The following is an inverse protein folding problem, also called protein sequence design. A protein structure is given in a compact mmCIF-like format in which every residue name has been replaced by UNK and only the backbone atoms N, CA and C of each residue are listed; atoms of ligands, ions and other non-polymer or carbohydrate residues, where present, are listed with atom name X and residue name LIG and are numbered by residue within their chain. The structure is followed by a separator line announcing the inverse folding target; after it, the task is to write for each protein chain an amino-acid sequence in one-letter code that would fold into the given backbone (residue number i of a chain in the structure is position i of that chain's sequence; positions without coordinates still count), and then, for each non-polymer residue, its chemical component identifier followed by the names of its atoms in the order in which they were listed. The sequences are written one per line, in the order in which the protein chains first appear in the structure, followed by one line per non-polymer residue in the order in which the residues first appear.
data_IF_107022619754
#
_entry.id   IF_107022619754
#
_cell.length_a   1.000
_cell.length_b   1.000
_cell.length_c   1.000
_cell.angle_alpha   90.00
_cell.angle_beta   90.00
_cell.angle_gamma   90.00
#
_symmetry.space_group_name_H-M   'P 1'
#
loop_
_entity.id
_entity.type
_entity.pdbx_description
1 polymer ?
#
# COMPACT_ATOMS: atom_id res chain seq x y z
N UNK A 1 -9.38 -25.18 -3.39
CA UNK A 1 -9.02 -24.58 -1.86
C UNK A 1 -9.41 -23.21 -2.10
N UNK A 2 -10.72 -22.82 -1.80
CA UNK A 2 -11.26 -21.54 -2.14
C UNK A 2 -10.10 -20.25 -1.28
N UNK A 3 -10.59 -19.30 -2.36
CA UNK A 3 -9.33 -18.20 -1.80
C UNK A 3 -9.90 -17.51 -0.95
N UNK A 4 -10.99 -17.74 0.06
CA UNK A 4 -11.83 -17.43 0.70
C UNK A 4 -10.77 -16.83 2.33
N UNK A 5 -10.35 -18.37 2.21
CA UNK A 5 -9.74 -18.83 3.37
C UNK A 5 -8.13 -17.88 3.57
N UNK A 6 -7.69 -17.85 2.85
CA UNK A 6 -6.34 -17.17 2.56
C UNK A 6 -5.97 -16.07 3.38
N UNK A 7 -6.93 -15.30 4.08
CA UNK A 7 -7.05 -13.76 4.33
C UNK A 7 -6.69 -13.48 5.96
N UNK A 8 -7.05 -14.60 6.43
CA UNK A 8 -6.81 -15.00 8.01
C UNK A 8 -6.05 -16.08 8.13
N UNK A 9 -5.18 -17.23 7.50
CA UNK A 9 -4.52 -17.88 7.63
C UNK A 9 -2.66 -17.29 8.02
N UNK A 10 -2.48 -18.46 8.45
CA UNK A 10 -1.32 -17.86 8.86
C UNK A 10 0.50 -18.20 8.01
N UNK A 11 -0.53 -17.83 6.60
CA UNK A 11 0.52 -18.22 5.08
C UNK A 11 0.20 -17.37 4.17
N UNK A 12 -1.00 -16.32 4.34
CA UNK A 12 -1.75 -16.00 2.96
C UNK A 12 -0.88 -15.39 2.03
N UNK A 13 0.31 -14.59 2.60
CA UNK A 13 1.03 -14.18 1.60
C UNK A 13 1.82 -15.11 0.35
N UNK A 14 2.52 -16.28 1.07
CA UNK A 14 3.43 -17.01 0.47
C UNK A 14 2.17 -17.81 -0.38
N UNK A 15 1.14 -17.70 -0.09
CA UNK A 15 -0.11 -18.86 -0.69
C UNK A 15 -0.44 -18.16 -2.19
N UNK A 16 -0.45 -16.73 -1.90
CA UNK A 16 -0.83 -15.87 -2.89
C UNK A 16 0.53 -15.98 -4.11
N UNK A 17 1.39 -15.83 -3.56
CA UNK A 17 2.27 -16.41 -4.41
C UNK A 17 2.88 -17.38 -5.15
N UNK A 18 2.61 -18.74 -4.75
CA UNK A 18 2.26 -19.91 -4.73
C UNK A 18 1.21 -19.85 -5.73
N UNK A 19 0.20 -19.57 -5.44
CA UNK A 19 -0.63 -19.20 -6.48
C UNK A 19 -0.57 -18.81 -7.91
N UNK A 20 -0.16 -17.59 -7.80
CA UNK A 20 0.73 -17.15 -9.03
C UNK A 20 1.58 -17.80 -9.82
N UNK A 21 2.49 -18.30 -9.21
CA UNK A 21 3.54 -19.24 -9.67
C UNK A 21 2.79 -20.66 -10.05
N UNK A 22 1.61 -20.94 -9.48
CA UNK A 22 0.69 -22.28 -10.38
C UNK A 22 0.06 -21.55 -11.35
N UNK A 23 -0.51 -20.54 -11.41
CA UNK A 23 -0.92 -19.78 -12.29
C UNK A 23 0.01 -19.67 -13.82
N UNK A 24 0.57 -19.40 -13.70
CA UNK A 24 2.22 -19.37 -14.29
C UNK A 24 2.28 -21.20 -15.27
N UNK A 25 2.19 -21.96 -14.48
CA UNK A 25 2.79 -23.26 -14.56
C UNK A 25 1.27 -23.59 -15.16
N UNK A 26 -0.19 -23.74 -14.88
CA UNK A 26 -1.14 -23.81 -15.79
C UNK A 26 -1.19 -23.24 -17.18
N UNK A 27 -0.54 -21.78 -17.33
CA UNK A 27 -0.48 -20.79 -18.11
C UNK A 27 0.60 -21.30 -19.20
N UNK A 28 1.88 -22.25 -18.74
CA UNK A 28 2.56 -22.75 -19.60
C UNK A 28 2.06 -24.07 -20.52
N UNK A 29 1.32 -25.14 -19.94
CA UNK A 29 0.99 -26.26 -20.15
C UNK A 29 -0.24 -25.87 -20.88
N UNK A 30 -0.91 -24.85 -20.78
CA UNK A 30 -1.86 -24.19 -21.99
C UNK A 30 -1.06 -23.19 -22.90
N UNK A 31 0.16 -23.32 -23.05
CA UNK A 31 0.71 -22.86 -23.82
C UNK A 31 0.95 -22.39 -25.35
N UNK A 32 0.00 -21.25 -25.93
CA UNK A 32 -0.08 -21.01 -27.14
C UNK A 32 0.55 -20.95 -28.13
N UNK A 33 1.85 -20.12 -27.26
CA UNK A 33 2.91 -20.47 -28.52
C UNK A 33 3.25 -21.15 -29.24
N UNK A 34 3.15 -22.50 -28.90
CA UNK A 34 3.61 -23.82 -29.45
C UNK A 34 2.16 -24.50 -30.41
N UNK A 35 1.55 -23.54 -30.73
CA UNK A 35 0.15 -24.49 -31.75
C UNK A 35 -0.05 -23.25 -33.12
N UNK A 36 -0.86 -24.17 -33.70
CA UNK A 36 -1.20 -23.70 -35.55
C UNK A 36 -2.09 -22.32 -35.56
N UNK A 37 -1.82 -21.88 -37.06
CA UNK A 37 -1.93 -21.11 -37.83
C UNK A 37 -3.92 -20.77 -37.72
N UNK A 38 -4.75 -21.29 -37.21
CA UNK A 38 -6.04 -21.35 -36.61
C UNK A 38 -6.27 -20.31 -35.35
N UNK A 39 -5.23 -20.13 -34.56
CA UNK A 39 -4.86 -19.60 -33.36
C UNK A 39 -4.58 -17.79 -33.37
N UNK A 40 -3.98 -17.16 -34.93
CA UNK A 40 -4.12 -16.20 -35.16
C UNK A 40 -5.13 -15.35 -34.18
N UNK A 41 -6.43 -15.75 -34.77
CA UNK A 41 -7.46 -14.99 -34.56
C UNK A 41 -7.89 -14.84 -32.87
N UNK A 42 -7.48 -16.03 -31.87
CA UNK A 42 -7.27 -15.92 -30.77
C UNK A 42 -6.01 -14.51 -30.36
N UNK A 43 -5.30 -14.52 -30.66
CA UNK A 43 -4.34 -13.51 -30.67
C UNK A 43 -4.90 -12.18 -30.84
N UNK A 44 -5.54 -11.94 -31.80
CA UNK A 44 -6.22 -10.67 -32.27
C UNK A 44 -7.24 -10.46 -30.98
N UNK A 45 -7.93 -11.41 -30.57
CA UNK A 45 -8.75 -11.19 -29.27
C UNK A 45 -8.48 -10.89 -28.07
N UNK A 46 -7.16 -11.31 -27.44
CA UNK A 46 -6.59 -10.83 -26.57
C UNK A 46 -5.98 -9.55 -26.49
N UNK A 47 -5.43 -9.28 -28.02
CA UNK A 47 -4.67 -8.06 -27.66
C UNK A 47 -4.92 -6.48 -27.05
N UNK A 48 -6.30 -6.67 -27.47
CA UNK A 48 -6.86 -5.36 -26.18
C UNK A 48 -6.48 -5.64 -25.13
N UNK A 49 -7.30 -7.13 -24.20
CA UNK A 49 -6.85 -6.64 -22.92
C UNK A 49 -5.30 -6.79 -22.63
N UNK A 50 -4.34 -6.84 -23.51
CA UNK A 50 -2.79 -6.82 -23.14
C UNK A 50 -2.53 -5.82 -23.37
N UNK A 51 -3.19 -4.85 -24.01
CA UNK A 51 -3.04 -3.37 -23.66
C UNK A 51 -3.87 -2.22 -22.59
N UNK A 52 -5.33 -3.04 -22.27
CA UNK A 52 -5.79 -2.69 -21.15
C UNK A 52 -4.94 -2.92 -20.12
N UNK A 53 -4.90 -4.05 -19.61
CA UNK A 53 -4.00 -4.24 -18.42
C UNK A 53 -2.76 -3.32 -18.47
N UNK A 54 -1.72 -3.74 -19.35
CA UNK A 54 -0.33 -2.75 -19.47
C UNK A 54 -0.90 -0.97 -18.63
N UNK A 55 -1.83 -0.57 -19.88
CA UNK A 55 -1.83 0.69 -18.79
C UNK A 55 -2.97 0.62 -17.73
N UNK A 56 -3.81 -0.01 -17.43
CA UNK A 56 -3.68 0.10 -15.32
C UNK A 56 -2.75 -0.80 -15.09
N UNK A 57 -2.05 -1.11 -14.82
CA UNK A 57 -0.48 -1.54 -14.21
C UNK A 57 -0.02 -0.14 -14.32
N UNK A 58 0.30 0.41 -15.54
CA UNK A 58 1.51 1.67 -15.52
C UNK A 58 0.83 2.63 -15.15
N UNK A 59 -0.17 3.13 -15.30
CA UNK A 59 -1.15 4.48 -15.03
C UNK A 59 -2.01 4.42 -13.85
N UNK A 60 -1.12 4.47 -12.45
CA UNK A 60 -1.89 3.97 -11.89
C UNK A 60 -3.39 5.28 -11.19
N UNK A 61 -2.86 6.17 -12.25
CA UNK A 61 -4.30 7.49 -11.76
C UNK A 61 -5.82 6.75 -12.22
N UNK A 62 -5.63 5.85 -13.12
CA UNK A 62 -7.31 4.87 -13.71
C UNK A 62 -7.45 4.22 -12.54
N UNK A 63 -6.54 3.37 -12.12
CA UNK A 63 -6.78 2.34 -10.71
C UNK A 63 -7.29 3.02 -9.52
N UNK A 64 -6.58 4.52 -9.57
CA UNK A 64 -6.98 5.08 -8.48
C UNK A 64 -8.27 5.75 -8.24
N UNK A 65 -8.90 6.22 -9.29
CA UNK A 65 -10.12 6.78 -9.69
C UNK A 65 -11.20 5.77 -9.10
N UNK A 66 -10.90 4.61 -9.90
CA UNK A 66 -11.46 3.13 -9.80
C UNK A 66 -11.96 2.62 -8.30
N UNK A 67 -10.95 2.63 -7.27
CA UNK A 67 -10.93 1.87 -6.56
C UNK A 67 -11.39 3.35 -5.31
N UNK A 68 -11.95 4.54 -5.93
CA UNK A 68 -12.16 5.83 -4.86
C UNK A 68 -13.45 5.40 -4.97
N UNK A 69 -14.47 5.23 -6.39
CA UNK A 69 -15.95 4.83 -6.21
C UNK A 69 -16.07 3.94 -5.24
N UNK A 70 -15.45 3.33 -4.46
CA UNK A 70 -15.75 2.04 -3.44
C UNK A 70 -15.69 2.49 -2.04
N UNK A 71 -15.19 3.52 -2.54
CA UNK A 71 -14.33 3.90 -0.48
C UNK A 71 -15.64 4.58 0.51
N UNK A 72 -16.82 4.13 0.58
CA UNK A 72 -17.94 4.23 0.34
C UNK A 72 -18.75 2.69 0.70
N UNK A 73 -18.38 1.69 -0.33
CA UNK A 73 -18.56 0.53 -0.32
C UNK A 73 -17.35 -0.44 0.55
N UNK A 74 -17.47 -0.38 1.57
CA UNK A 74 -15.95 -1.10 2.18
C UNK A 74 -15.60 -2.79 2.04
N UNK A 75 -17.09 -2.98 1.58
CA UNK A 75 -17.37 -4.79 1.66
C UNK A 75 -17.23 -4.57 0.58
N UNK A 76 -17.10 -4.01 -1.18
CA UNK A 76 -16.61 -4.64 -2.25
C UNK A 76 -15.17 -4.87 -2.03
N UNK A 77 -14.23 -3.69 -1.52
CA UNK A 77 -13.37 -3.91 -1.76
C UNK A 77 -12.52 -4.84 -1.45
N UNK A 78 -12.63 -5.42 -0.34
CA UNK A 78 -11.76 -6.82 -0.44
C UNK A 78 -11.65 -7.46 -1.24
N UNK A 79 -12.73 -8.19 -1.81
CA UNK A 79 -13.12 -9.32 -3.12
C UNK A 79 -12.80 -8.48 -4.26
N UNK A 80 -12.99 -6.86 -4.83
CA UNK A 80 -11.96 -6.24 -5.99
C UNK A 80 -10.44 -6.21 -5.57
N UNK A 81 -9.95 -6.57 -4.42
CA UNK A 81 -8.14 -6.46 -4.72
C UNK A 81 -8.27 -8.18 -4.83
N UNK A 82 -8.66 -9.01 -4.00
CA UNK A 82 -8.27 -10.22 -4.02
C UNK A 82 -8.46 -11.16 -5.96
N UNK A 83 -10.16 -9.93 -6.63
CA UNK A 83 -10.59 -10.98 -7.49
C UNK A 83 -10.22 -10.35 -9.26
N UNK A 84 -9.80 -8.93 -8.82
CA UNK A 84 -9.09 -7.78 -9.62
C UNK A 84 -7.69 -7.43 -9.73
N UNK A 85 -7.51 -7.19 -8.65
CA UNK A 85 -6.51 -6.07 -8.47
C UNK A 85 -4.67 -7.15 -8.42
N UNK A 86 -5.25 -8.06 -7.43
CA UNK A 86 -3.99 -8.69 -7.59
C UNK A 86 -3.63 -9.77 -8.86
N UNK A 87 -5.22 -10.41 -9.26
CA UNK A 87 -4.43 -10.93 -10.03
C UNK A 87 -4.25 -10.11 -11.80
N UNK A 88 -4.42 -8.41 -11.67
CA UNK A 88 -4.00 -7.65 -12.10
C UNK A 88 -2.18 -7.68 -12.23
N UNK A 89 -1.94 -7.81 -10.91
CA UNK A 89 -0.50 -7.19 -11.04
C UNK A 89 0.01 -8.77 -10.36
N UNK A 90 -0.11 -9.86 -11.09
CA UNK A 90 -0.01 -10.92 -10.86
C UNK A 90 0.86 -11.56 -9.84
N UNK A 91 -0.05 -11.40 -8.72
CA UNK A 91 0.14 -11.45 -7.17
C UNK A 91 1.07 -10.69 -6.65
N UNK A 92 1.90 -9.96 -7.41
CA UNK A 92 3.17 -9.14 -6.51
C UNK A 92 4.10 -10.55 -6.79
N UNK A 93 4.58 -11.54 -7.62
CA UNK A 93 5.08 -12.44 -7.80
C UNK A 93 7.19 -12.15 -8.39
N UNK A 94 6.75 -10.70 -8.90
CA UNK A 94 7.89 -10.05 -9.49
C UNK A 94 8.15 -9.05 -9.27
N UNK A 95 9.58 -8.37 -8.86
CA UNK A 95 9.85 -6.92 -8.47
C UNK A 95 9.14 -5.89 -8.93
N UNK A 96 8.91 -6.18 -10.74
CA UNK A 96 8.38 -5.05 -11.24
C UNK A 96 6.08 -4.72 -11.01
N UNK A 97 5.70 -6.29 -10.39
CA UNK A 97 4.57 -5.83 -10.15
C UNK A 97 4.47 -5.43 -8.37
N UNK A 98 5.40 -5.83 -7.64
CA UNK A 98 5.40 -5.13 -6.28
C UNK A 98 5.55 -3.33 -6.66
N UNK A 99 6.67 -2.82 -7.09
CA UNK A 99 6.68 -1.55 -7.43
C UNK A 99 5.21 -0.70 -8.25
N UNK A 100 5.11 -1.30 -9.31
CA UNK A 100 3.68 -1.26 -9.70
C UNK A 100 2.60 -0.88 -8.92
N UNK A 101 2.52 -1.71 -7.80
CA UNK A 101 1.67 -1.80 -6.96
C UNK A 101 1.80 -0.69 -6.06
N UNK A 102 2.70 -0.70 -5.79
CA UNK A 102 3.42 0.12 -5.12
C UNK A 102 3.29 1.67 -4.73
N UNK A 103 3.71 1.87 -6.46
CA UNK A 103 3.38 3.21 -7.11
C UNK A 103 2.30 3.55 -7.26
N UNK A 104 0.99 2.30 -7.34
CA UNK A 104 -0.52 2.62 -7.31
C UNK A 104 -0.87 3.53 -5.81
N UNK A 105 -0.20 2.19 -4.82
CA UNK A 105 -0.72 2.78 -3.55
C UNK A 105 -0.16 4.34 -3.05
N UNK A 106 1.13 4.84 -3.12
CA UNK A 106 1.60 5.64 -3.68
C UNK A 106 0.56 7.28 -3.91
N UNK A 107 0.10 6.58 -5.26
CA UNK A 107 -0.80 7.53 -5.58
C UNK A 107 -2.21 7.87 -4.93
N UNK A 108 -2.41 6.54 -4.26
CA UNK A 108 -3.83 6.82 -3.82
C UNK A 108 -3.59 7.67 -2.03
N UNK A 109 -2.56 7.30 -1.58
CA UNK A 109 -1.31 7.99 -0.64
C UNK A 109 -1.81 9.98 -0.65
N UNK A 110 -1.34 10.39 -1.78
CA UNK A 110 -0.60 11.28 -2.48
C UNK A 110 -2.30 11.86 -2.86
N UNK A 111 -3.17 11.31 -3.39
CA UNK A 111 -4.48 12.07 -3.39
C UNK A 111 -5.42 12.16 -2.33
N UNK A 112 -5.10 11.15 -0.93
CA UNK A 112 -5.70 12.04 0.42
C UNK A 112 -4.60 13.25 1.31
N UNK A 113 -3.40 13.24 1.60
CA UNK A 113 -2.59 13.92 1.55
C UNK A 113 -2.82 15.28 0.81
N UNK A 114 -3.13 15.72 -0.18
CA UNK A 114 -3.42 16.56 -0.96
C UNK A 114 -4.63 17.53 -0.41
N UNK A 115 -5.43 16.31 0.03
CA UNK A 115 -7.06 17.25 0.89
C UNK A 115 -6.39 17.27 2.49
N UNK A 116 -5.44 16.78 3.33
CA UNK A 116 -5.50 16.97 4.29
C UNK A 116 -5.33 18.10 5.35
N UNK A 117 -5.33 18.58 6.01
CA UNK A 117 -5.55 19.55 6.93
C UNK A 117 -4.35 19.99 8.26
N UNK A 118 -3.99 18.22 8.37
CA UNK A 118 -3.06 17.92 9.17
C UNK A 118 -2.29 16.76 9.24
N UNK A 119 -1.25 16.82 9.61
CA UNK A 119 -0.17 15.32 9.19
C UNK A 119 -0.73 14.65 9.83
N UNK A 120 -1.29 14.33 11.22
CA UNK A 120 -2.16 13.51 12.38
C UNK A 120 -3.47 13.00 11.30
N UNK A 121 -4.01 13.26 10.64
CA UNK A 121 -5.18 12.92 9.96
C UNK A 121 -5.13 11.88 9.13
N UNK A 122 -3.97 11.46 8.46
CA UNK A 122 -3.54 10.31 7.32
C UNK A 122 -4.32 8.93 7.85
N UNK A 123 -4.30 8.87 9.36
CA UNK A 123 -4.23 7.64 9.30
C UNK A 123 -5.97 7.40 9.96
N UNK A 124 -6.79 8.44 9.24
CA UNK A 124 -8.21 8.10 9.32
C UNK A 124 -8.68 8.27 7.60
N UNK A 125 -8.00 8.42 6.60
CA UNK A 125 -8.20 8.56 5.07
C UNK A 125 -8.71 7.25 4.75
N UNK A 126 -9.02 7.52 3.17
CA UNK A 126 -9.65 6.58 2.73
C UNK A 126 -8.47 5.44 2.35
N UNK A 127 -7.47 6.30 1.81
CA UNK A 127 -6.27 5.45 1.65
C UNK A 127 -5.42 4.59 2.67
N UNK A 128 -6.09 4.88 3.41
CA UNK A 128 -5.59 4.39 4.99
C UNK A 128 -6.36 3.27 5.14
N UNK A 129 -7.66 3.59 5.16
CA UNK A 129 -8.78 2.18 4.99
C UNK A 129 -7.78 0.84 3.91
N UNK A 130 -7.79 1.46 2.64
CA UNK A 130 -7.53 0.37 1.95
C UNK A 130 -6.04 0.36 1.60
N UNK A 131 -5.00 0.79 2.40
CA UNK A 131 -3.68 0.39 2.61
C UNK A 131 -3.81 -0.94 3.45
N UNK A 132 -5.06 -0.90 4.60
CA UNK A 132 -5.10 -1.47 5.74
C UNK A 132 -5.85 -2.87 4.96
N UNK A 133 -6.48 -3.07 3.87
CA UNK A 133 -7.15 -3.98 3.17
C UNK A 133 -5.36 -4.84 2.29
N UNK A 134 -4.52 -4.23 1.86
CA UNK A 134 -4.23 -4.99 0.81
C UNK A 134 -2.82 -5.58 1.50
N UNK A 135 -2.02 -4.22 2.44
CA UNK A 135 -0.80 -4.42 3.08
C UNK A 135 -0.48 -6.05 3.48
N UNK A 136 -1.84 -6.57 4.40
CA UNK A 136 -1.23 -7.74 4.81
C UNK A 136 -1.60 -8.82 3.86
N UNK A 137 -2.03 -8.67 2.28
CA UNK A 137 -2.17 -9.52 1.07
C UNK A 137 -0.94 -9.56 0.50
N UNK A 138 -0.06 -8.49 0.82
CA UNK A 138 1.37 -8.34 -0.42
C UNK A 138 2.10 -8.69 0.91
N UNK A 139 2.47 -8.06 1.86
CA UNK A 139 3.66 -8.70 2.68
C UNK A 139 3.96 -9.54 3.71
N UNK A 140 4.73 -10.42 3.32
CA UNK A 140 5.09 -11.93 4.02
C UNK A 140 5.60 -11.63 5.57
N UNK A 141 4.77 -11.55 6.35
CA UNK A 141 4.78 -11.18 8.18
C UNK A 141 4.48 -12.23 8.60
N UNK A 142 4.62 -13.58 8.30
CA UNK A 142 4.39 -14.73 9.20
C UNK A 142 5.14 -14.52 10.13
N UNK A 143 6.44 -14.45 10.37
CA UNK A 143 7.01 -14.49 11.47
C UNK A 143 7.35 -13.40 12.50
N UNK A 144 6.24 -12.55 11.48
CA UNK A 144 6.22 -11.44 13.19
C UNK A 144 5.35 -11.55 13.46
N UNK A 145 3.72 -11.87 13.02
CA UNK A 145 2.83 -12.25 13.04
C UNK A 145 2.62 -13.91 14.30
N UNK A 146 3.64 -14.80 14.12
CA UNK A 146 3.64 -15.66 15.02
C UNK A 146 4.13 -15.44 16.23
N UNK A 147 5.07 -14.30 16.66
CA UNK A 147 5.65 -13.55 17.63
C UNK A 147 4.39 -13.15 18.22
N UNK A 148 3.37 -11.89 17.54
CA UNK A 148 2.45 -11.81 18.37
C UNK A 148 1.48 -12.66 18.80
N UNK A 149 0.81 -13.79 17.79
CA UNK A 149 0.08 -14.89 18.31
C UNK A 149 0.56 -15.49 19.57
N UNK A 150 1.90 -15.56 19.80
CA UNK A 150 2.20 -16.47 20.63
C UNK A 150 2.48 -15.27 22.33
N UNK A 151 3.05 -13.96 21.87
CA UNK A 151 2.40 -13.51 22.73
C UNK A 151 0.82 -12.92 23.44
N UNK A 152 -0.26 -13.52 22.83
CA UNK A 152 -1.11 -13.33 23.08
C UNK A 152 -1.92 -14.69 23.44
N UNK A 153 -1.12 -15.91 23.07
CA UNK A 153 -1.21 -17.01 24.02
C UNK A 153 -1.11 -16.59 25.55
N UNK A 154 0.35 -16.07 25.53
CA UNK A 154 1.05 -15.67 27.14
C UNK A 154 -0.04 -14.89 27.70
N UNK A 155 -0.35 -13.97 27.13
CA UNK A 155 -1.68 -13.03 27.50
C UNK A 155 -2.66 -13.95 28.03
N UNK A 156 -3.25 -15.33 27.58
CA UNK A 156 -4.18 -16.07 28.04
C UNK A 156 -3.94 -16.53 29.74
N UNK A 157 -2.99 -16.93 29.97
CA UNK A 157 -2.66 -17.19 30.76
C UNK A 157 -2.56 -17.20 32.25
N UNK A 158 -3.23 -17.56 33.05
CA UNK A 158 -4.06 -17.15 34.31
C UNK A 158 -3.20 -16.19 35.39
N UNK A 159 -1.86 -16.58 35.56
CA UNK A 159 -1.19 -15.66 36.11
C UNK A 159 -1.17 -13.83 35.61
N UNK A 160 -1.48 -14.17 34.32
CA UNK A 160 -1.27 -12.80 33.16
C UNK A 160 -2.58 -12.29 33.03
N UNK A 161 -3.74 -12.99 33.84
CA UNK A 161 -5.03 -12.31 33.89
C UNK A 161 -5.05 -11.60 34.97
N UNK A 162 -6.51 -10.50 34.56
CA UNK A 162 -6.72 -9.79 35.87
C UNK A 162 -8.06 -9.65 35.58
N UNK A 163 -8.63 -9.08 36.92
CA UNK A 163 -10.26 -9.66 37.72
C UNK A 163 -11.09 -8.78 36.89
N UNK A 164 -10.89 -7.41 36.67
CA UNK A 164 -11.42 -6.83 35.77
C UNK A 164 -10.47 -5.19 35.40
N UNK A 165 -10.88 -4.98 34.21
CA UNK A 165 -9.80 -4.13 33.04
C UNK A 165 -10.64 -3.22 32.65
N UNK A 166 -10.11 -1.65 33.53
CA UNK A 166 -11.00 -0.61 33.21
C UNK A 166 -9.85 0.80 33.53
N UNK A 167 -10.18 1.56 32.88
CA UNK A 167 -9.26 2.81 32.76
C UNK A 167 -10.03 4.08 33.30
N UNK A 168 -11.71 4.17 32.83
CA UNK A 168 -12.54 4.78 33.12
C UNK A 168 -12.67 4.58 34.95
N UNK A 169 -12.31 5.92 35.68
CA UNK A 169 -12.81 5.80 36.90
C UNK A 169 -14.20 6.26 37.77
N UNK A 170 -14.94 6.52 36.36
CA UNK A 170 -16.41 7.46 37.14
C UNK A 170 -17.07 5.76 36.92
N UNK A 171 -17.00 5.37 36.04
CA UNK A 171 -17.48 3.81 35.64
C UNK A 171 -16.98 2.76 36.70
N UNK A 172 -16.10 2.86 37.01
CA UNK A 172 -15.46 1.95 38.09
C UNK A 172 -16.43 2.12 40.03
N UNK A 173 -16.06 3.34 39.80
CA UNK A 173 -16.88 4.14 40.99
C UNK A 173 -18.43 3.63 41.00
N UNK A 174 -19.07 4.03 40.08
CA UNK A 174 -20.15 3.96 39.79
C UNK A 174 -20.60 2.03 39.55
N UNK A 175 -20.29 1.63 39.36
CA UNK A 175 -20.64 -0.18 39.64
C UNK A 175 -20.03 -0.33 40.96
N UNK A 176 -19.12 0.41 41.86
CA UNK A 176 -18.82 -0.57 43.17
C UNK A 176 -19.95 0.63 44.47
N UNK A 177 -20.13 2.12 44.17
CA UNK A 177 -20.99 2.76 44.79
C UNK A 177 -22.34 2.65 44.14
N UNK A 178 -22.98 2.51 43.36
CA UNK A 178 -24.40 2.76 42.74
C UNK A 178 -24.69 3.56 42.21
N UNK A 179 -23.64 4.88 42.62
CA UNK A 179 -23.91 6.16 42.14
C UNK A 179 -22.83 6.89 41.17
N UNK A 180 -23.43 8.01 40.60
CA UNK A 180 -21.62 8.61 40.08
C UNK A 180 -21.25 9.64 41.02
N UNK A 181 -20.08 9.86 40.80
CA UNK A 181 -18.65 10.14 41.61
C UNK A 181 -19.31 11.97 41.38
N UNK A 182 -19.18 12.99 42.45
CA UNK A 182 -18.97 14.22 41.97
C UNK A 182 -18.23 14.53 41.20
N UNK A 183 -16.70 14.20 41.53
CA UNK A 183 -15.75 14.69 40.69
C UNK A 183 -14.82 13.18 40.36
N UNK A 184 -13.87 13.48 39.53
CA UNK A 184 -12.82 12.67 39.22
C UNK A 184 -11.74 12.57 40.33
N UNK A 185 -11.49 13.07 41.54
CA UNK A 185 -11.03 13.09 42.76
C UNK A 185 -11.87 12.29 43.60
N UNK A 186 -13.23 12.26 43.58
CA UNK A 186 -13.54 11.31 44.78
C UNK A 186 -13.36 9.69 44.03
N UNK A 187 -13.60 9.60 42.57
CA UNK A 187 -13.63 8.14 42.40
C UNK A 187 -11.85 7.86 42.28
N UNK A 188 -11.50 8.85 42.21
CA UNK A 188 -9.52 8.44 42.22
C UNK A 188 -9.06 8.06 43.56
N UNK A 189 -10.09 8.53 44.35
CA UNK A 189 -9.95 8.33 46.29
C UNK A 189 -10.14 7.39 46.85
N UNK A 190 -11.35 6.46 45.79
CA UNK A 190 -12.23 5.34 46.33
C UNK A 190 -11.27 3.89 46.43
N UNK A 191 -10.78 3.56 47.20
CA UNK A 191 -9.56 2.40 47.24
C UNK A 191 -10.17 1.03 46.39
N UNK A 192 -11.16 0.86 46.56
CA UNK A 192 -11.47 -0.34 44.94
C UNK A 192 -11.37 0.48 43.81
N UNK A 193 -11.81 1.77 43.19
CA UNK A 193 -11.33 2.10 41.75
C UNK A 193 -10.00 2.36 42.02
N UNK A 194 -9.56 2.58 42.93
CA UNK A 194 -7.64 3.01 42.85
C UNK A 194 -6.93 1.93 42.52
N UNK A 195 -7.82 0.44 43.22
CA UNK A 195 -6.96 -0.94 42.87
C UNK A 195 -7.42 -1.03 42.02
N UNK A 196 -8.04 -1.47 40.84
CA UNK A 196 -8.60 -1.43 40.03
C UNK A 196 -7.96 -0.92 38.85
N UNK A 197 -7.64 0.26 38.68
CA UNK A 197 -7.03 1.63 37.86
C UNK A 197 -5.77 1.34 37.30
N UNK A 198 -4.62 0.83 39.73
CA UNK A 198 -3.56 0.59 39.11
C UNK A 198 -3.11 -0.85 38.60
N UNK A 199 -4.16 -2.06 38.46
CA UNK A 199 -3.89 -3.10 38.22
C UNK A 199 -4.25 -2.99 36.47
N UNK A 200 -5.48 -2.35 36.13
CA UNK A 200 -5.43 -1.72 34.80
C UNK A 200 -4.17 -1.62 33.93
N UNK A 201 -3.62 -0.24 34.57
CA UNK A 201 -2.93 0.69 34.39
C UNK A 201 -1.00 -0.40 34.38
N UNK A 202 -0.79 -0.88 35.17
CA UNK A 202 0.20 -2.39 35.10
C UNK A 202 -0.16 -3.14 34.28
N UNK A 203 -1.34 -3.74 33.82
CA UNK A 203 -1.66 -4.43 32.86
C UNK A 203 -0.80 -3.67 31.40
N UNK A 204 -1.91 -2.53 30.79
CA UNK A 204 -1.19 -1.93 29.60
C UNK A 204 -0.06 -1.16 29.74
N UNK A 205 0.75 -1.23 30.90
CA UNK A 205 2.15 -1.28 30.80
C UNK A 205 3.17 -1.99 29.95
N UNK A 206 2.62 -3.43 31.15
CA UNK A 206 3.50 -5.13 31.07
C UNK A 206 3.65 -4.82 29.28
N UNK A 207 1.91 -5.19 29.11
CA UNK A 207 1.65 -5.78 27.28
C UNK A 207 1.84 -4.48 26.40
N UNK A 208 1.18 -3.46 26.64
CA UNK A 208 1.88 -2.57 25.84
C UNK A 208 3.57 -2.56 25.28
N UNK A 209 4.12 -2.74 26.29
CA UNK A 209 5.71 -2.56 25.65
C UNK A 209 6.15 -3.53 25.21
N UNK A 210 5.65 -4.94 25.91
CA UNK A 210 5.93 -6.38 25.30
C UNK A 210 5.43 -6.29 23.78
N UNK A 211 4.18 -6.01 23.05
CA UNK A 211 3.45 -5.90 21.97
C UNK A 211 4.91 -4.95 21.36
N UNK A 212 4.98 -3.51 21.79
CA UNK A 212 5.73 -2.56 21.04
C UNK A 212 6.79 -3.35 20.62
N UNK A 213 7.96 -3.80 21.74
CA UNK A 213 9.38 -4.49 21.69
C UNK A 213 9.42 -5.61 20.26
N UNK A 214 8.43 -6.52 20.61
CA UNK A 214 8.01 -7.22 19.13
C UNK A 214 7.58 -6.63 17.73
N UNK A 215 7.02 -5.87 17.81
CA UNK A 215 6.17 -4.62 16.86
C UNK A 215 8.24 -4.38 15.91
N UNK A 216 8.32 -3.32 16.81
CA UNK A 216 9.64 -2.45 16.59
C UNK A 216 10.99 -2.58 17.00
N UNK A 217 11.21 -4.33 17.35
CA UNK A 217 12.40 -4.48 17.39
C UNK A 217 13.12 -4.20 16.36
N UNK A 218 14.62 -3.74 16.81
CA UNK A 218 15.65 -4.05 16.09
C UNK A 218 15.71 -4.90 14.62
N UNK A 219 15.40 -6.05 15.14
CA UNK A 219 15.05 -7.77 14.19
C UNK A 219 14.17 -7.15 13.29
N UNK A 220 13.13 -6.13 13.43
CA UNK A 220 11.84 -6.49 11.97
C UNK A 220 12.67 -5.53 10.97
N UNK A 221 12.31 -6.31 10.08
CA UNK A 221 12.87 -5.70 8.73
C UNK A 221 11.18 -5.79 8.08
N UNK A 222 11.24 -4.36 7.85
CA UNK A 222 10.32 -3.66 6.99
C UNK A 222 9.81 -3.98 5.56
N UNK A 223 9.05 -4.69 4.79
CA UNK A 223 8.84 -4.64 3.73
C UNK A 223 9.43 -4.01 2.86
N UNK A 224 9.42 -3.81 1.60
CA UNK A 224 10.34 -3.73 0.26
C UNK A 224 9.13 -2.49 -0.15
N UNK A 225 8.17 -2.15 -0.15
CA UNK A 225 7.10 -2.18 -0.36
C UNK A 225 6.77 -1.08 0.64
N UNK A 226 6.68 -1.48 1.99
CA UNK A 226 5.91 -0.54 2.77
C UNK A 226 7.59 0.64 3.21
N UNK A 227 8.89 0.25 2.94
CA UNK A 227 10.05 1.17 2.83
C UNK A 227 9.79 2.45 1.53
N UNK A 228 9.06 2.05 0.72
CA UNK A 228 9.03 3.10 -0.49
C UNK A 228 7.62 3.95 -0.21
N UNK A 229 6.57 3.03 0.03
CA UNK A 229 5.45 3.84 0.87
C UNK A 229 5.85 5.00 2.09
N UNK A 230 6.96 3.83 2.60
CA UNK A 230 7.27 5.24 3.80
C UNK A 230 7.86 6.96 3.45
N UNK A 231 8.78 6.21 2.49
CA UNK A 231 9.71 7.41 2.19
C UNK A 231 9.10 8.64 0.70
N UNK A 232 8.21 8.07 0.45
CA UNK A 232 7.27 8.53 -0.45
C UNK A 232 6.05 9.35 0.27
N UNK A 233 5.44 8.87 1.05
CA UNK A 233 4.52 9.55 1.54
C UNK A 233 5.46 10.71 2.87
N UNK A 234 6.40 10.39 3.15
CA UNK A 234 7.38 11.76 3.79
C UNK A 234 7.37 12.89 2.86
N UNK A 235 8.07 12.47 1.83
CA UNK A 235 8.17 13.89 0.52
C UNK A 235 7.01 14.19 0.40
N UNK A 236 5.64 13.74 -0.16
CA UNK A 236 4.62 14.44 -0.20
C UNK A 236 4.03 15.24 1.03
N UNK A 237 4.11 14.34 2.11
CA UNK A 237 4.16 15.10 3.40
C UNK A 237 4.62 16.55 3.63
N UNK A 238 5.92 16.29 3.46
CA UNK A 238 6.67 17.52 3.41
C UNK A 238 6.62 18.67 2.73
N UNK A 239 6.22 18.25 0.98
CA UNK A 239 5.41 19.45 0.34
C UNK A 239 4.51 20.19 0.39
N UNK A 240 3.24 18.79 1.19
CA UNK A 240 2.11 19.52 1.61
C UNK A 240 1.91 20.48 3.33
N UNK A 241 3.03 19.60 3.83
CA UNK A 241 2.96 20.96 5.38
C UNK A 241 4.09 21.65 5.35
N UNK A 242 4.82 22.68 4.71
CA UNK A 242 6.34 23.04 4.77
C UNK A 242 6.84 23.43 6.13
N UNK A 243 5.36 24.16 7.13
CA UNK A 243 6.07 24.31 7.91
C UNK A 243 5.91 23.54 9.40
N UNK A 244 5.57 22.15 9.10
CA UNK A 244 5.25 21.16 9.90
C UNK A 244 6.76 20.76 10.14
N UNK A 245 6.92 20.81 11.21
CA UNK A 245 8.18 19.69 12.21
C UNK A 245 8.62 18.23 11.68
N UNK A 246 9.66 17.80 11.28
CA UNK A 246 9.78 16.87 10.83
C UNK A 246 9.29 15.51 12.14
N UNK A 247 8.93 15.87 13.49
CA UNK A 247 8.19 15.24 14.60
C UNK A 247 6.65 14.98 14.05
N UNK A 248 6.28 16.32 13.48
CA UNK A 248 4.97 16.00 13.57
C UNK A 248 4.36 14.98 12.12
N UNK A 249 5.58 14.98 11.19
CA UNK A 249 5.11 14.29 9.89
C UNK A 249 5.65 13.19 10.21
N UNK A 250 6.55 12.50 11.03
CA UNK A 250 6.76 11.09 11.64
C UNK A 250 5.49 10.92 12.54
N UNK A 251 4.91 11.42 13.19
CA UNK A 251 3.80 11.05 13.92
C UNK A 251 2.68 10.83 12.88
N UNK A 252 2.53 11.93 11.84
CA UNK A 252 1.54 11.00 10.99
C UNK A 252 1.67 10.09 9.75
N UNK A 253 2.87 9.51 9.40
CA UNK A 253 3.39 8.56 9.14
C UNK A 253 2.90 7.02 10.01
N UNK A 254 3.41 7.53 11.21
CA UNK A 254 3.89 6.44 12.22
C UNK A 254 2.34 5.99 12.46
N UNK A 255 1.41 6.61 12.97
CA UNK A 255 -0.12 6.54 13.18
C UNK A 255 -0.97 6.09 11.92
N UNK A 256 -0.06 6.15 10.84
CA UNK A 256 -0.99 5.47 9.59
C UNK A 256 -0.72 4.40 9.14
N UNK A 257 0.80 3.64 9.09
CA UNK A 257 1.59 3.01 9.32
C UNK A 257 0.90 1.43 10.19
N UNK A 258 0.78 2.37 11.52
CA UNK A 258 0.72 1.65 12.74
C UNK A 258 -1.09 1.25 12.40
N UNK A 259 -2.51 1.72 12.47
CA UNK A 259 -3.03 1.44 11.39
C UNK A 259 -3.58 0.69 10.57
N UNK A 260 -2.48 1.14 9.63
CA UNK A 260 -2.72 -0.15 8.21
C UNK A 260 -2.29 -0.80 8.04
N UNK A 261 -1.20 -1.24 9.71
CA UNK A 261 -0.53 -2.51 9.24
C UNK A 261 -0.42 -3.23 10.64
N UNK A 262 -0.14 -2.89 11.76
CA UNK A 262 0.46 -3.09 12.79
C UNK A 262 -1.01 -3.62 13.53
N UNK A 263 -1.49 -2.79 13.77
CA UNK A 263 -3.37 -3.28 14.30
C UNK A 263 -3.87 -4.15 14.46
N UNK A 264 -4.09 -4.35 13.14
CA UNK A 264 -4.58 -6.26 13.17
C UNK A 264 -3.91 -7.11 13.17
N UNK A 265 -2.46 -6.88 13.05
CA UNK A 265 -1.80 -8.05 13.82
C UNK A 265 -1.87 -8.23 15.29
N UNK A 266 -2.64 -7.59 16.29
CA UNK A 266 -2.75 -7.31 17.68
C UNK A 266 -4.47 -7.74 17.65
N UNK A 267 -4.98 -7.54 16.75
CA UNK A 267 -6.09 -7.40 17.15
C UNK A 267 -6.94 -8.52 16.44
N UNK A 268 -6.96 -9.32 14.94
CA UNK A 268 -7.21 -9.56 14.94
C UNK A 268 -7.42 -11.28 15.78
N UNK A 269 -8.60 -11.84 15.56
CA UNK A 269 -9.38 -13.12 16.41
C UNK A 269 -8.13 -14.05 15.62
N UNK A 270 -8.16 -14.62 17.29
CA UNK A 270 -7.14 -16.18 17.08
C UNK A 270 -7.95 -16.98 17.18
N UNK A 271 -8.55 -17.65 16.70
CA UNK A 271 -9.01 -19.04 16.43
C UNK A 271 -8.65 -19.85 17.10
N UNK A 272 -9.25 -20.94 17.79
CA UNK A 272 -8.68 -21.70 18.77
C UNK A 272 -8.45 -23.02 18.45
N UNK A 273 -7.66 -24.13 18.35
CA UNK A 273 -7.53 -25.44 17.98
C UNK A 273 -8.86 -26.38 18.36
N UNK A 274 -9.55 -25.83 19.20
CA UNK A 274 -10.66 -26.02 20.55
C UNK A 274 -12.37 -25.64 19.51
N UNK A 275 -11.96 -24.66 18.92
CA UNK A 275 -13.23 -23.91 18.23
C UNK A 275 -13.84 -22.47 19.16
N UNK A 276 -13.47 -22.26 20.59
CA UNK A 276 -13.91 -21.81 21.48
C UNK A 276 -13.90 -20.06 21.06
N UNK A 277 -14.51 -19.17 21.65
CA UNK A 277 -14.57 -17.64 21.35
C UNK A 277 -13.59 -16.98 22.07
N UNK A 278 -13.43 -15.94 21.09
CA UNK A 278 -12.20 -14.96 21.85
C UNK A 278 -11.90 -14.24 23.04
N UNK A 279 -12.33 -14.39 24.09
CA UNK A 279 -12.62 -13.26 25.19
C UNK A 279 -11.78 -12.40 25.90
N UNK A 280 -10.54 -12.14 25.10
CA UNK A 280 -9.56 -11.49 25.70
C UNK A 280 -9.58 -10.47 24.26
N UNK A 281 -10.50 -10.51 23.01
CA UNK A 281 -10.34 -9.06 22.02
C UNK A 281 -10.59 -8.16 22.58
N UNK A 282 -11.29 -7.45 24.10
CA UNK A 282 -11.55 -6.12 24.42
C UNK A 282 -10.21 -6.10 24.97
N UNK A 283 -9.12 -6.90 25.41
CA UNK A 283 -8.31 -6.70 26.07
C UNK A 283 -7.21 -6.29 24.85
N UNK A 284 -6.68 -7.22 24.14
CA UNK A 284 -6.02 -7.19 22.73
C UNK A 284 -6.48 -5.33 22.27
N UNK A 285 -7.37 -5.34 21.84
CA UNK A 285 -7.85 -4.00 21.32
C UNK A 285 -7.47 -2.76 22.08
N UNK A 286 -7.63 -2.63 23.74
CA UNK A 286 -7.42 -1.65 24.79
C UNK A 286 -5.67 -1.67 24.57
N UNK A 287 -5.02 -2.91 24.34
CA UNK A 287 -3.66 -3.03 24.57
C UNK A 287 -3.01 -2.50 23.01
N UNK A 288 -3.56 -2.54 21.59
CA UNK A 288 -3.32 -1.89 20.64
C UNK A 288 -3.73 -0.56 20.63
N UNK A 289 -4.62 0.31 21.29
CA UNK A 289 -4.60 1.44 21.10
C UNK A 289 -3.80 2.14 21.94
N UNK A 290 -3.18 1.60 23.11
CA UNK A 290 -2.23 1.91 24.27
C UNK A 290 -1.02 1.99 23.49
N UNK A 291 -0.98 1.28 22.44
CA UNK A 291 0.58 0.77 21.83
C UNK A 291 0.47 2.31 20.38
N UNK A 292 -1.25 2.39 19.52
CA UNK A 292 -1.30 3.31 18.86
C UNK A 292 -0.63 5.18 19.40
N UNK A 293 -1.24 5.09 20.70
CA UNK A 293 -0.89 6.36 21.48
C UNK A 293 0.85 6.34 21.89
N UNK A 294 1.35 5.60 21.86
CA UNK A 294 2.82 5.34 21.86
C UNK A 294 3.45 5.41 20.50
N UNK A 295 2.73 4.79 19.68
CA UNK A 295 3.13 5.04 18.17
C UNK A 295 3.14 6.81 17.84
N UNK A 296 1.98 7.53 18.02
CA UNK A 296 2.31 8.67 17.67
C UNK A 296 2.08 9.58 18.59
N UNK A 297 3.14 9.43 20.16
CA UNK A 297 3.63 10.34 20.95
C UNK A 297 2.17 10.70 21.91
N UNK A 298 1.34 10.17 21.49
CA UNK A 298 -0.19 11.12 22.41
C UNK A 298 -0.45 10.68 23.90
N UNK A 299 -0.09 11.42 24.92
CA UNK A 299 -0.54 10.54 26.27
C UNK A 299 -1.50 11.53 27.00
N UNK A 300 -1.90 11.03 27.56
CA UNK A 300 -3.00 11.71 28.52
C UNK A 300 -2.44 12.87 29.48
N UNK A 301 -3.59 14.32 29.47
CA UNK A 301 -3.22 15.07 30.21
C UNK A 301 -4.13 16.05 31.22
N UNK A 302 -4.15 16.95 31.92
CA UNK A 302 -4.11 17.36 32.89
C UNK A 302 -5.73 16.88 33.53
N UNK A 303 -6.62 17.02 32.31
CA UNK A 303 -7.90 16.00 32.00
C UNK A 303 -8.08 14.48 32.67
N UNK A 304 -7.37 14.18 32.55
CA UNK A 304 -6.85 12.60 32.63
C UNK A 304 -5.61 12.59 33.81
N UNK A 305 -5.45 13.40 34.56
CA UNK A 305 -4.31 13.26 35.64
C UNK A 305 -3.75 11.83 36.18
N UNK A 306 -5.00 11.15 36.75
CA UNK A 306 -5.01 9.96 37.19
C UNK A 306 -4.34 8.72 35.92
N UNK A 307 -4.09 9.06 34.50
CA UNK A 307 -3.53 7.95 33.77
C UNK A 307 -2.28 8.68 33.67
N UNK A 308 -1.60 9.38 33.27
CA UNK A 308 -0.56 10.28 33.68
C UNK A 308 0.74 9.68 33.74
N UNK A 309 0.90 8.73 34.76
CA UNK A 309 1.66 7.64 34.85
C UNK A 309 2.28 6.54 33.85
N UNK A 310 0.80 6.60 32.73
CA UNK A 310 1.33 6.07 31.26
C UNK A 310 2.38 6.76 30.40
N UNK A 311 2.38 7.90 30.48
CA UNK A 311 2.89 8.84 29.21
C UNK A 311 4.56 7.92 29.38
N UNK A 312 4.99 7.69 30.58
CA UNK A 312 6.69 7.33 30.38
C UNK A 312 6.48 5.50 29.53
N UNK A 313 5.75 5.25 29.49
CA UNK A 313 5.31 3.62 28.61
C UNK A 313 4.93 4.28 27.18
N UNK A 314 4.47 5.26 26.93
CA UNK A 314 3.95 6.03 25.60
C UNK A 314 5.17 6.68 25.00
N UNK A 315 6.11 7.16 25.73
CA UNK A 315 7.30 7.69 25.35
C UNK A 315 8.30 6.97 24.76
N UNK A 316 8.34 5.59 25.92
CA UNK A 316 9.25 4.57 25.53
C UNK A 316 8.82 3.64 23.66
N UNK A 317 7.64 3.54 24.10
CA UNK A 317 7.07 2.99 22.53
C UNK A 317 7.57 3.96 21.71
N UNK A 318 7.46 4.99 22.11
CA UNK A 318 7.33 5.96 20.68
C UNK A 318 8.89 5.78 20.08
N UNK A 319 9.83 5.97 21.19
CA UNK A 319 11.40 5.95 20.74
C UNK A 319 11.44 4.88 20.24
N UNK A 320 10.95 3.29 20.71
CA UNK A 320 11.58 2.46 19.69
C UNK A 320 10.40 1.93 18.35
N UNK A 321 9.31 2.95 18.27
CA UNK A 321 8.85 3.22 16.85
C UNK A 321 9.72 4.11 15.97
N UNK A 322 10.06 5.22 16.73
CA UNK A 322 11.21 6.20 15.59
C UNK A 322 12.36 5.41 15.60
N UNK A 323 13.25 4.59 16.25
CA UNK A 323 14.08 4.03 16.18
C UNK A 323 13.93 3.22 14.49
N UNK A 324 13.17 2.12 14.44
CA UNK A 324 12.26 1.60 13.10
C UNK A 324 11.98 2.46 12.02
N UNK A 325 11.54 3.79 12.07
CA UNK A 325 10.81 4.08 10.87
C UNK A 325 12.19 5.06 10.44
N UNK A 326 12.81 5.59 11.57
CA UNK A 326 13.63 7.08 10.92
C UNK A 326 14.58 6.83 9.94
N UNK A 327 15.52 5.72 9.88
CA UNK A 327 16.14 5.19 9.24
C UNK A 327 15.88 4.69 7.58
N UNK A 328 14.54 4.51 7.51
CA UNK A 328 14.00 4.39 6.48
C UNK A 328 13.92 5.54 5.16
N UNK A 329 14.26 6.58 6.06
CA UNK A 329 13.27 7.72 5.35
C UNK A 329 14.71 8.54 4.58
N UNK A 330 16.12 8.63 5.42
CA UNK A 330 17.43 8.73 4.94
C UNK A 330 18.10 7.67 3.82
N UNK A 331 17.30 6.40 3.72
CA UNK A 331 18.07 5.85 2.80
C UNK A 331 17.10 6.25 1.61
N UNK A 332 16.46 6.98 0.63
CA UNK A 332 15.77 7.81 -0.49
C UNK A 332 16.42 6.28 -1.68
N UNK A 333 17.88 6.59 -1.82
CA UNK A 333 18.43 6.12 -3.43
C UNK A 333 18.54 5.20 -3.94
N UNK A 334 17.63 3.55 -3.50
CA UNK A 334 17.88 2.16 -4.15
C UNK A 334 16.38 1.52 -4.44
N UNK A 335 15.42 1.23 -3.61
CA UNK A 335 14.36 0.44 -3.30
C UNK A 335 14.33 -0.35 -4.60
N UNK A 336 13.77 0.79 -5.47
CA UNK A 336 13.62 0.56 -6.97
C UNK A 336 13.58 0.57 -8.46
N UNK A 337 15.33 1.54 -8.12
CA UNK A 337 15.86 2.18 -9.11
C UNK A 337 15.61 1.77 -10.79
N UNK A 338 15.81 0.38 -10.27
CA UNK A 338 16.33 -0.54 -11.51
C UNK A 338 14.55 -0.70 -12.62
N UNK A 339 13.53 -0.98 -11.87
CA UNK A 339 12.12 -0.81 -12.47
C UNK A 339 11.33 0.02 -12.58
N UNK A 340 12.04 1.68 -12.57
CA UNK A 340 11.32 2.67 -12.70
C UNK A 340 11.10 3.26 -14.27
N UNK A 341 11.98 2.89 -14.93
CA UNK A 341 12.39 2.87 -16.29
C UNK A 341 12.22 1.68 -17.21
N UNK A 342 12.17 0.14 -16.50
CA UNK A 342 12.32 -0.97 -17.31
C UNK A 342 10.89 -1.53 -18.19
N UNK A 343 9.16 -0.92 -18.30
CA UNK A 343 8.61 -1.10 -18.94
C UNK A 343 8.92 -0.23 -20.33
N UNK A 344 9.55 0.84 -20.26
CA UNK A 344 9.87 1.72 -21.53
C UNK A 344 11.49 1.31 -22.31
N UNK A 345 12.26 0.58 -21.75
CA UNK A 345 13.35 0.39 -22.34
C UNK A 345 14.06 -1.39 -22.86
N UNK A 346 13.13 -2.32 -21.61
CA UNK A 346 12.97 -3.76 -21.29
C UNK A 346 12.99 -4.17 -23.00
N UNK A 347 13.90 -4.98 -23.39
CA UNK A 347 13.83 -5.73 -24.56
C UNK A 347 12.90 -6.88 -24.69
N UNK A 348 12.17 -6.85 -23.54
CA UNK A 348 10.73 -8.26 -23.34
C UNK A 348 9.60 -7.38 -22.97
N UNK A 349 8.67 -7.56 -23.42
CA UNK A 349 7.48 -7.60 -23.28
C UNK A 349 6.53 -7.86 -21.75
N UNK A 350 6.52 -7.58 -20.78
CA UNK A 350 5.81 -8.56 -19.69
C UNK A 350 4.77 -9.44 -19.78
N UNK A 351 5.18 -10.15 -19.34
CA UNK A 351 3.94 -11.45 -19.63
C UNK A 351 3.15 -11.37 -18.06
N UNK A 352 1.54 -10.92 -18.26
CA UNK A 352 0.45 -11.42 -17.52
C UNK A 352 -0.21 -12.72 -17.70
N UNK A 353 -0.16 -14.04 -16.73
CA UNK A 353 -0.98 -15.23 -16.38
C UNK A 353 -2.13 -14.55 -15.62
N UNK A 354 -3.85 -15.19 -16.15
CA UNK A 354 -4.51 -14.79 -15.48
C UNK A 354 -5.85 -15.46 -16.46
N UNK A 355 -6.66 -15.68 -15.45
CA UNK A 355 -7.77 -16.35 -15.78
C UNK A 355 -9.48 -15.61 -16.34
N UNK A 356 -9.61 -15.99 -17.36
CA UNK A 356 -11.05 -15.78 -17.87
C UNK A 356 -11.87 -15.01 -16.75
N UNK A 357 -12.31 -15.69 -15.79
CA UNK A 357 -13.32 -15.49 -14.61
C UNK A 357 -12.42 -14.17 -13.92
N UNK A 358 -11.20 -13.97 -13.92
CA UNK A 358 -10.63 -12.46 -13.49
C UNK A 358 -10.51 -11.71 -14.02
N UNK A 359 -10.12 -12.20 -15.50
CA UNK A 359 -9.88 -10.97 -16.41
C UNK A 359 -11.43 -10.52 -16.79
N UNK A 360 -12.52 -11.07 -16.63
CA UNK A 360 -13.83 -10.64 -16.44
C UNK A 360 -14.50 -9.88 -15.54
N UNK A 361 -14.17 -10.26 -14.33
CA UNK A 361 -14.36 -8.96 -13.07
C UNK A 361 -13.62 -8.16 -13.22
N UNK A 362 -12.00 -8.17 -13.61
CA UNK A 362 -11.62 -6.83 -13.79
C UNK A 362 -12.23 -5.61 -14.85
N UNK A 363 -12.31 -6.12 -16.34
CA UNK A 363 -13.24 -5.69 -17.08
C UNK A 363 -14.30 -4.83 -16.91
N UNK A 364 -15.34 -5.84 -15.75
CA UNK A 364 -16.54 -5.69 -15.08
C UNK A 364 -16.66 -4.31 -14.28
N UNK A 365 -15.28 -4.42 -13.32
CA UNK A 365 -15.48 -3.46 -12.70
C UNK A 365 -14.78 -1.76 -13.60
N UNK A 366 -14.08 -1.99 -14.36
CA UNK A 366 -13.40 -0.93 -15.38
C UNK A 366 -14.98 -0.21 -15.82
N UNK A 367 -15.66 -1.37 -16.88
CA UNK A 367 -16.53 -0.52 -17.75
C UNK A 367 -17.95 -0.02 -16.57
N UNK A 368 -18.31 -0.57 -16.00
CA UNK A 368 -18.92 -0.11 -14.86
C UNK A 368 -18.92 1.44 -14.58
N UNK A 369 -17.46 1.85 -14.59
CA UNK A 369 -17.04 2.88 -13.63
C UNK A 369 -16.17 3.90 -15.11
N UNK A 370 -16.25 3.21 -15.97
CA UNK A 370 -15.35 4.09 -17.27
C UNK A 370 -15.59 5.23 -17.16
N UNK A 371 -16.75 6.13 -16.36
CA UNK A 371 -15.89 7.67 -16.14
C UNK A 371 -15.80 8.48 -15.61
N UNK A 372 -15.88 7.76 -13.93
CA UNK A 372 -14.62 8.20 -13.42
C UNK A 372 -13.78 7.75 -13.39
N UNK A 373 -13.28 6.85 -13.79
CA UNK A 373 -12.21 6.06 -13.99
C UNK A 373 -11.23 6.70 -15.33
N UNK A 374 -11.69 7.06 -16.54
CA UNK A 374 -11.46 8.18 -18.02
C UNK A 374 -12.19 9.10 -17.68
N UNK A 375 -11.94 9.86 -17.37
CA UNK A 375 -13.27 11.43 -17.70
C UNK A 375 -13.43 12.14 -18.83
N UNK A 376 -11.88 12.24 -19.63
CA UNK A 376 -11.73 12.41 -21.05
C UNK A 376 -12.44 11.21 -22.00
N UNK A 377 -13.42 11.65 -22.78
CA UNK A 377 -14.12 10.95 -23.50
C UNK A 377 -12.75 10.15 -24.65
N UNK A 378 -12.47 11.18 -25.17
CA UNK A 378 -11.34 11.13 -26.23
C UNK A 378 -10.55 10.03 -25.77
N UNK A 379 -10.09 9.41 -24.61
CA UNK A 379 -8.73 8.65 -24.10
C UNK A 379 -9.10 7.30 -25.13
N UNK A 380 -8.16 6.86 -25.50
CA UNK A 380 -8.00 5.95 -26.40
C UNK A 380 -8.07 4.75 -25.31
N UNK A 381 -7.76 4.63 -24.15
CA UNK A 381 -7.93 3.62 -23.61
C UNK A 381 -9.58 3.12 -22.78
N UNK A 382 -10.02 4.24 -22.64
CA UNK A 382 -11.64 4.99 -22.63
C UNK A 382 -12.08 3.69 -23.78
N UNK A 383 -11.84 4.17 -25.00
CA UNK A 383 -12.61 3.80 -26.04
C UNK A 383 -12.18 1.97 -26.07
N UNK A 384 -10.98 1.72 -25.82
CA UNK A 384 -10.54 0.42 -25.97
C UNK A 384 -11.48 0.15 -25.17
N UNK A 385 -11.73 0.54 -23.47
CA UNK A 385 -12.42 -0.82 -22.70
C UNK A 385 -13.52 -1.05 -23.12
N UNK A 386 -14.29 -0.07 -23.57
CA UNK A 386 -16.00 0.30 -24.04
C UNK A 386 -16.36 -0.99 -25.21
N UNK A 387 -15.05 -1.09 -26.07
CA UNK A 387 -15.30 -1.96 -27.38
C UNK A 387 -15.16 -2.84 -27.26
N UNK A 388 -14.16 -3.41 -26.32
CA UNK A 388 -13.61 -4.71 -25.54
C UNK A 388 -14.82 -5.41 -25.03
N UNK A 389 -15.12 -6.72 -25.73
CA UNK A 389 -16.02 -7.46 -25.17
C UNK A 389 -15.76 -8.22 -23.95
N UNK A 390 -16.48 -8.71 -22.99
CA UNK A 390 -16.15 -8.90 -21.72
C UNK A 390 -15.94 -10.79 -22.14
N UNK A 391 -14.67 -11.33 -21.59
CA UNK A 391 -14.20 -12.56 -21.42
C UNK A 391 -15.36 -13.67 -21.23
N UNK A 392 -15.57 -14.43 -21.70
CA UNK A 392 -16.45 -15.66 -20.95
C UNK A 392 -16.16 -15.84 -19.59
N UNK A 393 -16.94 -15.89 -18.51
CA UNK A 393 -16.52 -16.34 -17.05
C UNK A 393 -17.02 -17.86 -17.02
N UNK A 394 -17.27 -18.33 -17.92
CA UNK A 394 -17.89 -19.76 -17.12
C UNK A 394 -17.15 -21.09 -18.20
N UNK A 395 -15.85 -20.11 -18.09
CA UNK A 395 -15.04 -21.29 -18.61
C UNK A 395 -13.46 -20.66 -17.82
N UNK A 396 -13.09 -22.01 -17.24
CA UNK A 396 -12.01 -21.93 -16.19
C UNK A 396 -10.57 -22.10 -17.14
N UNK A 397 -10.61 -21.29 -18.03
CA UNK A 397 -9.48 -21.42 -19.06
C UNK A 397 -8.37 -19.87 -17.83
N UNK A 398 -6.83 -20.21 -18.34
CA UNK A 398 -6.14 -19.36 -18.38
C UNK A 398 -5.70 -18.81 -19.71
N UNK A 399 -5.48 -17.65 -19.43
CA UNK A 399 -4.37 -17.07 -20.83
C UNK A 399 -3.50 -16.20 -20.31
N UNK A 400 -2.25 -15.71 -21.51
CA UNK A 400 -0.93 -15.89 -21.56
C UNK A 400 -1.07 -14.15 -21.97
N UNK A 401 -1.18 -13.22 -21.67
CA UNK A 401 -0.77 -11.96 -22.29
C UNK A 401 0.36 -10.83 -22.27
N UNK A 402 0.60 -10.71 -23.41
CA UNK A 402 1.91 -10.46 -23.62
C UNK A 402 1.86 -8.89 -23.25
N UNK A 403 2.18 -8.22 -22.12
CA UNK A 403 1.30 -6.74 -22.28
C UNK A 403 2.41 -5.83 -22.69
N UNK A 404 1.95 -4.94 -23.41
CA UNK A 404 2.69 -4.07 -23.95
C UNK A 404 1.47 -2.41 -24.33
N UNK A 405 2.09 -1.19 -24.41
CA UNK A 405 1.30 -0.37 -24.57
C UNK A 405 1.06 -0.06 -25.95
N UNK A 406 -0.48 0.90 -25.90
CA UNK A 406 -1.09 1.35 -27.55
C UNK A 406 0.11 1.32 -28.28
N UNK A 407 -0.13 1.12 -29.52
CA UNK A 407 0.63 2.07 -30.33
C UNK A 407 0.66 3.20 -30.52
N UNK A 408 1.78 4.56 -30.69
CA UNK A 408 1.39 5.81 -30.74
C UNK A 408 0.75 5.90 -32.06
N UNK A 409 -0.25 6.55 -32.09
CA UNK A 409 -1.13 6.48 -33.53
C UNK A 409 -0.24 8.19 -33.80
N UNK A 410 0.63 8.04 -34.17
CA UNK A 410 1.17 9.97 -34.32
C UNK A 410 0.55 9.19 -36.33
N UNK A 411 0.10 10.50 -36.33
CA UNK A 411 -0.67 10.83 -37.87
C UNK A 411 0.30 11.15 -38.98
N UNK A 412 1.97 11.47 -38.40
CA UNK A 412 2.64 11.42 -39.11
C UNK A 412 3.79 10.19 -38.69
N UNK A 413 3.45 8.72 -39.98
CA UNK A 413 4.11 7.91 -39.82
C UNK A 413 5.65 8.52 -40.36
N UNK A 414 6.54 8.42 -39.10
CA UNK A 414 8.06 7.89 -39.23
C UNK A 414 8.23 6.79 -38.61
N UNK A 415 8.53 6.15 -38.74
CA UNK A 415 9.18 4.61 -38.03
C UNK A 415 9.94 5.01 -36.92
N UNK A 416 9.45 4.37 -35.94
CA UNK A 416 9.69 3.93 -34.34
C UNK A 416 11.82 3.92 -34.44
N UNK A 417 12.38 3.65 -35.00
CA UNK A 417 14.14 3.71 -35.49
C UNK A 417 14.07 5.23 -35.74
N UNK A 418 13.49 5.71 -37.09
CA UNK A 418 13.79 6.99 -37.45
C UNK A 418 13.97 7.82 -36.20
N UNK A 419 12.44 7.72 -35.44
CA UNK A 419 12.55 8.59 -34.22
C UNK A 419 13.58 8.49 -33.66
N UNK A 420 14.32 7.60 -33.10
CA UNK A 420 14.95 7.19 -32.05
C UNK A 420 16.19 7.78 -32.33
N UNK A 421 16.36 7.31 -34.16
CA UNK A 421 17.82 8.21 -34.67
C UNK A 421 17.27 9.79 -34.79
N UNK A 422 16.16 10.15 -34.95
CA UNK A 422 16.06 11.90 -34.80
C UNK A 422 15.86 12.02 -33.45
N UNK A 423 16.23 11.16 -32.14
CA UNK A 423 15.81 11.73 -30.88
C UNK A 423 17.42 11.95 -30.69
N UNK A 424 18.24 11.07 -31.40
CA UNK A 424 19.53 10.51 -30.93
C UNK A 424 20.26 11.84 -31.26
N UNK A 425 19.96 12.80 -32.66
CA UNK A 425 20.76 13.49 -33.28
C UNK A 425 20.08 14.51 -32.48
N UNK A 426 18.80 15.19 -32.18
CA UNK A 426 18.95 16.27 -30.92
C UNK A 426 19.45 16.50 -29.80
N UNK A 427 19.82 14.89 -29.48
CA UNK A 427 20.64 14.57 -28.05
C UNK A 427 22.49 15.29 -28.19
N UNK A 428 22.98 14.88 -29.38
CA UNK A 428 23.80 15.06 -30.18
C UNK A 428 24.31 16.89 -30.56
N UNK A 429 22.82 17.52 -31.35
CA UNK A 429 22.75 18.49 -31.12
C UNK A 429 23.28 19.32 -30.16
N UNK A 430 22.17 19.40 -28.72
CA UNK A 430 22.23 19.83 -27.61
C UNK A 430 23.85 19.66 -26.61
N UNK A 431 24.62 18.51 -27.03
CA UNK A 431 25.62 18.31 -26.61
C UNK A 431 27.08 19.08 -26.97
N UNK A 432 26.60 19.32 -28.53
CA UNK A 432 27.78 20.23 -29.60
C UNK A 432 27.37 21.26 -29.50
N UNK A 433 25.79 21.82 -29.26
CA UNK A 433 25.82 23.28 -28.45
C UNK A 433 26.39 23.64 -27.06
N UNK A 434 26.82 22.19 -26.36
CA UNK A 434 27.24 22.77 -25.03
C UNK A 434 26.54 23.15 -23.96
N UNK A 435 25.04 22.55 -23.84
CA UNK A 435 24.29 22.30 -22.70
C UNK A 435 24.84 21.82 -22.23
N UNK A 436 24.31 22.48 -20.44
CA UNK A 436 25.14 21.70 -19.28
C UNK A 436 23.65 20.25 -18.99
N UNK A 437 24.84 18.95 -18.79
CA UNK A 437 24.28 17.74 -17.69
C UNK A 437 25.21 16.84 -18.34
N UNK A 438 25.15 16.26 -17.37
CA UNK A 438 26.13 14.82 -16.88
C UNK A 438 25.32 13.40 -17.77
N UNK A 439 23.65 13.82 -17.60
CA UNK A 439 23.30 13.02 -18.41
C UNK A 439 21.95 13.26 -19.19
N UNK A 440 20.91 13.08 -19.64
CA UNK A 440 20.16 13.03 -20.94
C UNK A 440 19.06 14.29 -20.09
N UNK A 441 19.00 13.41 -18.70
CA UNK A 441 17.80 13.99 -17.66
C UNK A 441 17.83 15.63 -17.21
N UNK A 442 19.59 15.85 -16.79
CA UNK A 442 19.87 16.72 -16.11
C UNK A 442 20.15 17.57 -17.63
N UNK A 443 20.59 17.67 -18.75
CA UNK A 443 20.35 17.95 -19.81
C UNK A 443 19.28 19.17 -20.65
N UNK A 444 18.20 17.85 -20.31
CA UNK A 444 16.42 18.00 -20.63
C UNK A 444 16.10 19.44 -19.32
N UNK A 445 16.41 19.04 -18.23
CA UNK A 445 15.79 19.89 -16.89
C UNK A 445 16.73 20.92 -16.95
N UNK A 446 17.67 21.39 -17.78
CA UNK A 446 18.38 22.66 -17.66
C UNK A 446 17.58 23.77 -18.94
N UNK A 447 17.60 24.79 -18.29
CA UNK A 447 16.84 25.49 -19.49
C UNK A 447 17.92 25.96 -20.64
N UNK A 448 17.48 26.59 -21.90
CA UNK A 448 18.64 26.55 -22.60
C UNK A 448 19.18 28.34 -22.58
N UNK A 449 20.44 28.31 -22.66
CA UNK A 449 20.52 30.02 -22.44
C UNK A 449 20.74 30.44 -24.24
N UNK A 450 21.15 31.73 -24.50
CA UNK A 450 21.30 32.47 -25.66
C UNK A 450 22.14 32.09 -26.29
N UNK A 451 23.53 31.62 -25.94
CA UNK A 451 24.77 31.46 -26.66
C UNK A 451 24.66 30.09 -26.89
N UNK A 452 23.32 28.96 -26.06
CA UNK A 452 23.53 27.92 -26.40
C UNK A 452 22.37 27.80 -28.18
N UNK A 453 21.61 28.39 -28.14
CA UNK A 453 20.80 28.64 -29.05
C UNK A 453 21.81 29.80 -30.43
N UNK A 454 22.14 29.90 -30.36
CA UNK A 454 23.53 30.92 -30.88
C UNK A 454 24.33 29.41 -31.61
N UNK A 455 24.85 29.07 -30.61
CA UNK A 455 25.44 27.68 -31.50
C UNK A 455 24.71 27.21 -32.28
N UNK A 456 23.67 27.00 -31.91
CA UNK A 456 22.60 25.82 -32.53
C UNK A 456 22.26 26.07 -34.01
N UNK A 457 22.42 27.39 -34.31
CA UNK A 457 22.01 28.16 -35.32
C UNK A 457 23.35 28.29 -36.61
N UNK A 458 24.14 27.98 -36.04
CA UNK A 458 25.62 27.64 -36.46
C UNK A 458 26.08 26.43 -37.24
N UNK A 459 25.37 25.42 -35.98
CA UNK A 459 25.55 24.02 -36.67
C UNK A 459 24.80 23.59 -38.23
N UNK A 460 25.44 22.84 -38.59
CA UNK A 460 24.90 22.63 -39.97
C UNK A 460 23.43 22.05 -40.56
N UNK A 461 22.45 22.66 -40.53
CA UNK A 461 21.20 21.86 -40.56
C UNK A 461 20.81 21.11 -41.65
N UNK A 462 20.63 19.93 -41.39
CA UNK A 462 20.55 19.14 -42.41
C UNK A 462 19.11 18.93 -43.12
N UNK A 463 18.53 19.31 -44.10
CA UNK A 463 17.30 19.58 -44.79
C UNK A 463 16.24 18.78 -44.39
N UNK A 464 15.19 19.07 -43.87
CA UNK A 464 14.66 18.28 -43.74
C UNK A 464 14.03 18.10 -44.83
N UNK A 465 14.10 17.31 -45.67
CA UNK A 465 13.16 16.15 -46.26
C UNK A 465 12.47 15.01 -46.27
#
# INVERSE_FOLDING_TARGET
MDIMDMTYGHNGHNELIEHGKKLSKEAKDTDWMKATSSRKHEHDEWNAYEMICYHLQTEPQHLTRLIANYYSKPEVLPDFVKKALLPLFNFVADEREEFLLASLLKMILKRDIDTLTQPMALRKTNAAKFTRIILPMVTGIESLQSKIVELCKQLRLKENQIEFFNLNIDSIFEAYEGRRPKDSREAAQNDKVAHVLNSSKAFLTKWGSKVAEVLFSKSTKLPKMLQFLINSTYIDMKERFPRATHADIMQGIAGWIYKSFWEQMVTTEIKHDDGSADDDLNKRTAISRFVEFGVINVGYGDDKWYLSSLNEAISSINELAMQLLTPVIAEEEEIYHQHKYCDVLGKRKPILHISLPQLNVLHRYAKTNIEEMIPKEEDRLRVLIVETQPPNADQELYVTLLLHPMPIVDQSQKDPQQLFERTKRYLIECLLCGCPGENVRILLENPTLEREEQKYKELPQSEEN
#
